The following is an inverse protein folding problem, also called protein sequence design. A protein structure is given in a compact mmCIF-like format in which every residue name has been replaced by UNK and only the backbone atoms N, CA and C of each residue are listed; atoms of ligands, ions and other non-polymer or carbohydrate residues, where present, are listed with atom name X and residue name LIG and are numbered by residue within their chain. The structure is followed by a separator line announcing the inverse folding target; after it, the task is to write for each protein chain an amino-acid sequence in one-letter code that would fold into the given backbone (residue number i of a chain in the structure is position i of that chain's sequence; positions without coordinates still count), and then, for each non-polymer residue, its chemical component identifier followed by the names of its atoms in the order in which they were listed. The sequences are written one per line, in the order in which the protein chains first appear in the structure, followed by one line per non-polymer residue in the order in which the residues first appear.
data_IF_512519415546
#
_entry.id   IF_512519415546
#
_cell.length_a   1.000
_cell.length_b   1.000
_cell.length_c   1.000
_cell.angle_alpha   90.00
_cell.angle_beta   90.00
_cell.angle_gamma   90.00
#
_symmetry.space_group_name_H-M   'P 1'
#
loop_
_entity.id
_entity.type
_entity.pdbx_description
1 polymer ?
#
# COMPACT_ATOMS: atom_id res chain seq x y z
N UNK A 1 21.26 4.03 17.94
CA UNK A 1 20.38 4.15 16.89
C UNK A 1 19.09 3.14 17.73
N UNK A 2 17.79 3.50 17.68
CA UNK A 2 17.05 2.48 17.38
C UNK A 2 16.09 1.82 15.82
N UNK A 3 16.99 0.78 15.66
CA UNK A 3 16.18 0.11 14.63
C UNK A 3 14.72 -0.01 14.77
N UNK A 4 13.87 0.53 13.63
CA UNK A 4 12.66 0.53 13.85
C UNK A 4 12.41 -0.57 13.55
N UNK A 5 11.17 -1.34 14.59
CA UNK A 5 10.62 -2.67 14.21
C UNK A 5 10.21 -2.86 12.51
N UNK A 6 9.80 -2.22 12.39
CA UNK A 6 9.88 -2.20 10.31
C UNK A 6 11.49 -1.88 9.77
N UNK A 7 11.17 -2.92 9.09
CA UNK A 7 12.70 -2.78 8.12
C UNK A 7 12.60 -2.47 6.82
N UNK A 8 13.22 -1.22 6.84
CA UNK A 8 13.46 -0.25 5.31
C UNK A 8 11.68 0.49 5.47
N UNK A 9 11.02 0.50 6.12
CA UNK A 9 9.98 1.63 6.13
C UNK A 9 9.43 2.43 6.01
N UNK A 10 10.26 2.82 5.09
CA UNK A 10 10.83 4.32 4.40
C UNK A 10 10.71 4.05 3.20
N UNK A 11 11.31 2.91 2.49
CA UNK A 11 11.67 2.42 1.36
C UNK A 11 12.91 2.64 0.86
N UNK A 12 13.86 3.24 1.50
CA UNK A 12 14.94 4.26 1.00
C UNK A 12 16.21 3.64 0.84
N UNK A 13 15.98 1.74 0.98
CA UNK A 13 16.97 1.07 -0.02
C UNK A 13 16.28 1.06 -1.70
N UNK A 14 15.75 1.68 -1.97
CA UNK A 14 15.04 1.75 -3.23
C UNK A 14 14.52 0.75 -3.66
N UNK A 15 14.33 -0.45 -2.77
CA UNK A 15 13.63 -1.54 -3.45
C UNK A 15 12.81 -2.24 -2.06
N UNK A 16 12.09 -3.32 -2.33
CA UNK A 16 11.31 -4.32 -1.09
C UNK A 16 12.02 -4.95 -0.25
N UNK A 17 13.76 -4.67 -0.34
CA UNK A 17 14.38 -5.38 1.30
C UNK A 17 13.32 -5.39 2.57
N UNK A 18 13.39 -6.11 2.99
CA UNK A 18 12.72 -6.76 4.31
C UNK A 18 11.14 -6.59 4.18
N UNK A 19 10.60 -6.63 2.90
CA UNK A 19 9.17 -6.46 2.58
C UNK A 19 8.82 -7.71 1.37
N UNK A 20 7.95 -8.69 1.74
CA UNK A 20 7.09 -9.38 0.81
C UNK A 20 6.10 -8.98 -0.13
N UNK A 21 6.28 -9.17 -1.90
CA UNK A 21 5.21 -8.72 -2.25
C UNK A 21 4.25 -10.06 -2.34
N UNK A 22 2.79 -10.53 -2.38
CA UNK A 22 1.74 -10.77 -2.28
C UNK A 22 0.95 -11.13 -3.30
N UNK A 23 0.85 -9.49 -3.67
CA UNK A 23 -0.02 -9.24 -5.10
C UNK A 23 0.57 -9.01 -6.24
N UNK A 24 0.53 -9.90 -7.67
CA UNK A 24 1.39 -9.61 -8.78
C UNK A 24 0.52 -9.47 -9.67
N UNK A 25 -0.58 -8.27 -9.61
CA UNK A 25 -1.40 -7.89 -10.79
C UNK A 25 -0.83 -6.27 -10.97
N UNK A 26 0.58 -6.41 -11.54
CA UNK A 26 1.20 -4.90 -11.50
C UNK A 26 2.07 -5.05 -10.70
N UNK A 27 2.98 -6.29 -10.22
CA UNK A 27 4.08 -5.99 -9.27
C UNK A 27 4.08 -4.76 -8.62
N UNK A 28 3.94 -4.35 -7.30
CA UNK A 28 4.65 -3.38 -6.91
C UNK A 28 5.91 -3.25 -6.89
N UNK A 29 6.51 -1.75 -7.39
CA UNK A 29 7.14 -1.22 -7.31
C UNK A 29 8.01 0.24 -6.00
N UNK A 30 9.22 -0.24 -6.25
CA UNK A 30 9.42 1.25 -5.29
C UNK A 30 10.08 2.31 -6.34
N UNK A 31 9.64 3.47 -6.12
CA UNK A 31 10.01 4.55 -7.31
C UNK A 31 10.33 5.64 -6.36
N UNK A 32 10.50 7.17 -6.96
CA UNK A 32 10.84 8.53 -6.51
C UNK A 32 10.14 9.76 -6.84
N UNK A 33 9.00 9.32 -7.56
CA UNK A 33 7.71 10.31 -7.99
C UNK A 33 7.15 10.80 -6.66
N UNK A 34 6.48 10.22 -5.86
CA UNK A 34 5.62 10.98 -5.02
C UNK A 34 6.19 10.19 -3.69
N UNK A 35 7.36 10.44 -3.15
CA UNK A 35 7.66 10.36 -1.44
C UNK A 35 7.46 11.27 -0.53
N UNK A 36 6.80 10.94 0.53
CA UNK A 36 6.37 11.77 1.41
C UNK A 36 7.31 12.27 2.31
N UNK A 37 8.50 11.42 2.52
CA UNK A 37 9.58 11.70 3.34
C UNK A 37 10.98 11.07 2.46
N UNK A 38 12.17 11.57 2.32
CA UNK A 38 13.18 11.00 1.82
C UNK A 38 13.07 11.02 0.31
N UNK A 39 13.30 9.94 -0.54
CA UNK A 39 14.00 9.79 -1.61
C UNK A 39 12.60 8.64 -2.48
N UNK A 40 12.38 7.79 -1.86
CA UNK A 40 11.40 6.70 -2.10
C UNK A 40 10.04 6.86 -1.44
N UNK A 41 9.29 5.86 -2.22
CA UNK A 41 7.98 5.09 -1.92
C UNK A 41 7.36 3.88 -3.11
N UNK A 42 6.16 3.28 -2.34
CA UNK A 42 6.03 2.13 -2.90
C UNK A 42 4.51 3.07 -3.85
N UNK A 43 4.54 2.03 -5.10
CA UNK A 43 3.40 1.84 -5.90
C UNK A 43 2.93 0.50 -6.18
N UNK A 44 1.51 0.90 -5.92
CA UNK A 44 0.69 -0.73 -5.93
C UNK A 44 -0.42 0.05 -6.89
N UNK A 45 -0.85 -1.21 -7.47
CA UNK A 45 -2.26 -1.02 -8.16
C UNK A 45 -2.68 -0.23 -9.66
N UNK A 46 -1.00 0.46 -10.24
CA UNK A 46 -1.36 1.08 -11.29
C UNK A 46 -0.01 0.10 -12.25
N UNK A 47 -0.01 0.32 -13.59
CA UNK A 47 1.53 -0.16 -14.36
C UNK A 47 2.25 0.57 -13.91
N UNK A 48 3.35 -0.35 -13.14
CA UNK A 48 4.84 0.76 -13.42
C UNK A 48 5.65 1.43 -13.94
N UNK A 49 5.64 0.96 -15.37
CA UNK A 49 6.08 0.57 -16.40
C UNK A 49 5.47 2.10 -17.31
N UNK A 50 4.13 2.18 -17.24
CA UNK A 50 3.22 3.41 -17.94
C UNK A 50 3.95 4.98 -17.50
N UNK A 51 4.68 5.01 -16.47
CA UNK A 51 4.70 6.48 -15.90
C UNK A 51 3.85 7.49 -15.62
N UNK A 52 2.45 6.69 -16.01
CA UNK A 52 1.33 7.43 -16.14
C UNK A 52 0.82 7.12 -14.67
N UNK A 53 1.39 8.04 -13.55
CA UNK A 53 1.09 8.45 -12.45
C UNK A 53 -0.48 8.89 -12.71
N UNK A 54 -1.55 8.01 -12.01
CA UNK A 54 -2.77 8.55 -12.42
C UNK A 54 -3.33 8.93 -13.34
N UNK A 55 -2.84 8.29 -14.48
CA UNK A 55 -3.58 8.64 -16.32
C UNK A 55 -4.67 7.62 -16.19
N UNK A 56 -5.59 7.84 -16.92
CA UNK A 56 -6.98 7.32 -17.15
C UNK A 56 -6.23 6.37 -18.52
N UNK A 57 -5.87 4.65 -18.16
CA UNK A 57 -5.83 4.13 -19.44
C UNK A 57 -6.79 3.19 -19.07
N UNK A 58 -7.62 2.75 -20.45
CA UNK A 58 -8.81 1.78 -20.86
C UNK A 58 -8.31 0.69 -20.30
N UNK A 59 -7.12 0.38 -19.55
CA UNK A 59 -6.18 -1.03 -18.98
C UNK A 59 -6.03 -1.10 -18.31
N UNK A 60 -7.43 -1.15 -17.13
CA UNK A 60 -7.38 -2.02 -15.53
C UNK A 60 -7.20 -3.05 -15.22
N UNK A 61 -5.94 -3.54 -14.57
CA UNK A 61 -5.69 -4.88 -14.04
C UNK A 61 -6.88 -5.28 -13.61
N UNK A 62 -7.27 -6.79 -13.30
CA UNK A 62 -8.37 -7.77 -12.84
C UNK A 62 -7.22 -8.08 -11.42
N UNK A 63 -7.85 -7.65 -10.34
CA UNK A 63 -6.92 -8.74 -9.32
C UNK A 63 -5.66 -7.84 -8.50
N UNK A 64 -5.06 -8.21 -7.72
CA UNK A 64 -4.37 -7.74 -6.70
C UNK A 64 -2.88 -7.48 -7.09
N UNK A 65 -2.77 -5.78 -6.20
CA UNK A 65 -1.14 -5.63 -6.01
C UNK A 65 -0.88 -4.96 -4.54
N UNK A 66 0.00 -6.27 -4.23
CA UNK A 66 -0.33 -6.00 -2.42
C UNK A 66 1.89 -6.30 -2.09
N UNK A 67 1.89 -5.87 -0.86
CA UNK A 67 2.70 -6.18 -0.42
C UNK A 67 3.04 -6.05 1.33
N UNK A 68 3.50 -7.06 1.79
CA UNK A 68 3.74 -6.62 3.24
C UNK A 68 5.00 -7.23 3.77
N UNK A 69 5.13 -6.87 5.35
CA UNK A 69 6.05 -7.01 6.20
C UNK A 69 5.15 -7.87 7.74
N UNK A 70 6.05 -9.06 7.70
CA UNK A 70 6.14 -9.09 9.15
C UNK A 70 6.75 -8.99 10.22
N UNK A 71 6.10 -8.25 10.99
CA UNK A 71 7.06 -7.89 12.29
C UNK A 71 6.45 -8.49 13.78
N UNK A 72 7.51 -8.72 14.92
CA UNK A 72 7.29 -8.78 15.94
C UNK A 72 6.47 -7.35 16.91
N UNK A 73 5.08 -7.65 16.91
CA UNK A 73 5.28 -6.48 18.47
C UNK A 73 5.53 -6.29 19.09
N UNK A 74 6.10 -5.16 19.55
CA UNK A 74 7.03 -5.19 21.29
C UNK A 74 6.13 -4.84 22.22
N UNK A 75 6.50 -6.11 23.48
CA UNK A 75 5.60 -6.39 24.55
C UNK A 75 4.82 -4.76 24.84
N UNK A 76 5.53 -3.83 24.90
CA UNK A 76 4.85 -2.28 25.79
C UNK A 76 4.27 -2.17 24.15
N UNK A 77 3.50 -2.47 23.36
CA UNK A 77 2.65 -2.27 22.03
C UNK A 77 3.39 -0.78 21.58
N UNK A 78 1.91 -0.23 20.45
CA UNK A 78 3.09 0.85 19.82
C UNK A 78 2.03 1.12 19.12
N UNK A 79 2.54 2.12 18.01
CA UNK A 79 1.23 2.90 17.14
C UNK A 79 2.10 2.74 15.95
N UNK A 80 1.68 2.51 14.96
CA UNK A 80 2.30 2.08 13.63
C UNK A 80 1.52 3.25 12.38
N UNK A 81 1.99 4.24 12.04
CA UNK A 81 1.35 5.44 11.08
C UNK A 81 2.10 4.61 9.72
N UNK A 82 1.38 5.10 9.01
CA UNK A 82 1.88 5.23 7.00
C UNK A 82 0.94 6.73 6.41
N UNK A 83 1.99 7.14 5.56
CA UNK A 83 1.41 8.24 4.40
C UNK A 83 1.28 7.31 3.65
N UNK A 84 0.13 7.65 2.63
CA UNK A 84 -0.53 7.18 1.51
C UNK A 84 -0.92 8.97 0.74
N UNK A 85 -0.69 7.74 -0.41
CA UNK A 85 -1.35 9.28 -1.41
C UNK A 85 -2.08 7.99 -2.69
N UNK A 86 -3.54 8.08 -2.84
CA UNK A 86 -4.07 7.62 -3.83
C UNK A 86 -4.74 7.94 -5.30
N UNK A 87 -5.25 7.15 -6.05
CA UNK A 87 -5.81 7.91 -7.06
C UNK A 87 -6.76 6.76 -7.61
N UNK A 88 -8.22 6.92 -7.56
CA UNK A 88 -8.63 6.34 -8.97
C UNK A 88 -9.36 6.94 -10.17
N UNK A 89 -9.70 6.50 -11.07
CA UNK A 89 -10.01 7.26 -12.65
C UNK A 89 -11.22 7.16 -12.45
N UNK A 90 -12.48 6.34 -12.39
CA UNK A 90 -13.27 6.15 -12.32
C UNK A 90 -14.56 6.84 -11.25
N UNK A 91 -15.59 7.14 -11.66
CA UNK A 91 -16.60 7.22 -10.48
C UNK A 91 -17.43 6.04 -10.22
N UNK A 92 -17.16 4.92 -10.69
CA UNK A 92 -17.96 3.50 -10.02
C UNK A 92 -17.30 3.78 -8.85
N UNK A 93 -18.16 2.83 -7.71
CA UNK A 93 -17.85 2.80 -6.28
C UNK A 93 -16.50 0.99 -6.15
N UNK A 94 -16.13 1.02 -7.02
CA UNK A 94 -15.37 -0.30 -6.72
C UNK A 94 -14.17 -0.23 -6.85
N UNK A 95 -13.76 1.07 -6.71
CA UNK A 95 -12.03 1.14 -6.51
C UNK A 95 -11.75 1.26 -4.97
N UNK A 96 -11.08 -0.09 -4.28
CA UNK A 96 -11.09 0.49 -2.68
C UNK A 96 -9.39 -0.16 -2.44
N UNK A 97 -8.73 1.10 -2.19
CA UNK A 97 -7.29 0.58 -1.34
C UNK A 97 -7.26 0.54 -0.08
N UNK A 98 -7.01 -0.80 0.42
CA UNK A 98 -6.86 -0.66 2.16
C UNK A 98 -5.31 -0.86 2.78
N UNK A 99 -5.45 -0.74 4.05
CA UNK A 99 -4.23 -1.45 4.68
C UNK A 99 -5.03 -2.31 5.99
N UNK A 100 -4.47 -3.72 5.93
CA UNK A 100 -4.64 -4.72 6.73
C UNK A 100 -3.54 -5.08 8.25
N UNK A 101 -4.06 -5.27 9.23
CA UNK A 101 -3.39 -5.70 10.15
C UNK A 101 -3.91 -7.35 10.45
N UNK A 102 -2.75 -7.78 9.97
CA UNK A 102 -3.24 -9.60 10.59
C UNK A 102 -2.06 -10.56 11.42
N UNK A 103 -2.30 -11.06 12.23
CA UNK A 103 -1.97 -12.08 12.72
C UNK A 103 -1.24 -13.07 11.89
N UNK A 104 -0.40 -14.18 12.36
CA UNK A 104 0.22 -14.95 11.80
C UNK A 104 -0.86 -16.21 10.64
N UNK A 105 -1.86 -16.35 10.80
CA UNK A 105 -2.79 -16.80 10.59
C UNK A 105 -3.39 -16.12 9.56
N UNK A 106 -3.49 -14.94 9.43
CA UNK A 106 -4.26 -13.98 7.95
C UNK A 106 -5.42 -13.51 8.49
N UNK A 107 -5.90 -13.51 10.31
CA UNK A 107 -6.73 -13.06 10.66
C UNK A 107 -6.73 -11.56 10.37
N UNK A 108 -7.77 -11.05 9.79
CA UNK A 108 -7.46 -9.34 10.09
C UNK A 108 -7.95 -8.70 11.29
N UNK A 109 -6.92 -8.47 11.95
CA UNK A 109 -7.05 -7.75 13.56
C UNK A 109 -7.20 -6.45 13.38
N UNK A 110 -7.29 -5.69 12.16
CA UNK A 110 -7.42 -4.13 11.53
C UNK A 110 -7.83 -4.07 10.45
N UNK A 111 -8.80 -2.97 10.13
CA UNK A 111 -8.69 -2.60 8.20
C UNK A 111 -8.69 -0.98 8.20
N UNK A 112 -7.89 -0.61 7.61
CA UNK A 112 -8.20 0.87 7.05
C UNK A 112 -8.73 1.11 5.89
N UNK A 113 -10.23 1.44 5.35
CA UNK A 113 -10.07 1.36 4.27
C UNK A 113 -9.72 2.33 3.65
N UNK A 114 -9.42 2.53 2.20
CA UNK A 114 -9.14 4.08 1.89
C UNK A 114 -9.80 4.41 0.61
N UNK A 115 -10.85 5.22 0.94
CA UNK A 115 -11.40 5.45 -0.16
C UNK A 115 -11.03 6.38 -1.15
N UNK A 116 -10.69 6.08 -2.14
CA UNK A 116 -10.15 6.53 -3.57
C UNK A 116 -10.89 7.92 -3.87
N UNK A 117 -11.65 8.61 -3.34
CA UNK A 117 -12.03 9.82 -3.17
C UNK A 117 -11.11 11.39 -4.15
N UNK A 118 -11.46 10.96 -5.34
CA UNK A 118 -11.11 12.18 -6.42
C UNK A 118 -9.77 13.11 -5.51
N UNK A 119 -8.89 12.86 -6.07
CA UNK A 119 -7.21 13.10 -5.65
C UNK A 119 -7.69 14.34 -4.23
N UNK A 120 -6.60 13.51 -3.85
CA UNK A 120 -6.23 14.29 -1.94
C UNK A 120 -4.81 13.88 -1.80
N UNK A 121 -3.65 14.78 -1.62
CA UNK A 121 -2.75 14.57 -1.39
C UNK A 121 -2.27 14.65 0.30
N UNK A 122 -1.56 14.55 1.26
CA UNK A 122 -1.72 14.34 2.23
C UNK A 122 -2.14 13.75 3.36
N UNK A 123 -2.58 12.57 3.01
CA UNK A 123 -3.71 12.12 4.56
C UNK A 123 -2.55 10.42 5.23
N UNK A 124 -2.61 11.31 6.39
CA UNK A 124 -1.95 10.08 6.87
C UNK A 124 -3.14 9.69 7.74
N UNK A 125 -2.51 8.13 8.21
CA UNK A 125 -3.55 7.54 9.04
C UNK A 125 -2.40 6.57 10.12
N UNK A 126 -3.38 6.64 11.33
CA UNK A 126 -2.43 6.41 12.94
C UNK A 126 -3.45 5.30 13.44
N UNK A 127 -2.88 3.92 13.12
CA UNK A 127 -2.79 3.08 13.91
C UNK A 127 -1.73 2.42 14.73
N UNK A 128 -2.08 1.04 14.92
CA UNK A 128 -1.51 0.21 15.76
C UNK A 128 -1.39 -0.88 15.12
N UNK A 129 0.32 -1.66 14.46
CA UNK A 129 0.50 -2.29 13.46
C UNK A 129 -0.15 -2.27 11.90
N UNK A 130 0.85 -3.21 10.91
CA UNK A 130 -0.21 -3.38 9.46
C UNK A 130 1.05 -3.50 8.05
N UNK A 131 0.45 -3.90 7.31
CA UNK A 131 0.31 -5.10 6.05
C UNK A 131 -0.50 -3.70 5.01
N UNK A 132 -0.26 -3.63 3.90
CA UNK A 132 -1.00 -3.05 2.98
C UNK A 132 -1.43 -3.89 1.74
N UNK A 133 -2.61 -3.66 1.76
CA UNK A 133 -2.94 -4.43 0.37
C UNK A 133 -4.13 -3.85 -0.25
N UNK A 134 -4.01 -3.48 -1.51
CA UNK A 134 -4.78 -3.18 -2.86
C UNK A 134 -5.24 -4.44 -3.39
N UNK A 135 -7.10 -4.61 -2.81
CA UNK A 135 -7.77 -6.00 -3.66
C UNK A 135 -8.87 -5.38 -4.10
N UNK A 136 -9.35 -5.95 -5.44
CA UNK A 136 -9.88 -5.55 -6.68
C UNK A 136 -11.37 -7.13 -7.04
N UNK A 137 -12.32 -6.91 -6.29
CA UNK A 137 -13.00 -7.98 -6.51
C UNK A 137 -13.84 -7.34 -8.12
N UNK A 138 -13.54 -8.07 -9.30
CA UNK A 138 -14.26 -8.56 -10.28
C UNK A 138 -15.55 -9.00 -9.85
N UNK A 139 -16.39 -8.70 -9.85
CA UNK A 139 -17.99 -9.12 -10.11
C UNK A 139 -18.05 -9.51 -11.72
N UNK A 140 -18.14 -10.47 -12.23
CA UNK A 140 -18.44 -10.98 -12.96
C UNK A 140 -19.86 -10.37 -13.77
N UNK A 141 -20.42 -9.62 -14.55
CA UNK A 141 -21.64 -9.81 -15.06
C UNK A 141 -21.29 -10.65 -16.58
#
# INVERSE_FOLDING_TARGET
MIVGVIQNGGLETGDFTGWVIDGHVNDPVVTNSLSHTGTYSALAGLNPQQETFCAENNNEPLGDSSFYQQFTVPAGGGTLSFWYWTCTFDFLPRDWQDAYVTDSNGAILKRSSISAVTMRPGYSRRWTWGRMQDRRYASSS
#
